data_IF_007143836453
#
_entry.id   IF_007143836453
#
_cell.length_a   1.000
_cell.length_b   1.000
_cell.length_c   1.000
_cell.angle_alpha   90.00
_cell.angle_beta   90.00
_cell.angle_gamma   90.00
#
_symmetry.space_group_name_H-M   'P 1'
#
loop_
_entity.id
_entity.type
_entity.pdbx_description
1 polymer ?
#
# COMPACT_ATOMS: atom_id res chain seq x y z
N UNK A 1 -9.11 -21.81 -11.56
CA UNK A 1 -9.32 -20.66 -11.14
C UNK A 1 -10.50 -19.83 -10.78
N UNK A 2 -11.01 -19.46 -9.44
CA UNK A 2 -12.25 -18.39 -9.09
C UNK A 2 -11.96 -17.20 -9.29
N UNK A 3 -13.56 -16.15 -10.16
CA UNK A 3 -13.49 -15.34 -10.00
C UNK A 3 -13.26 -14.11 -9.11
N UNK A 4 -12.52 -13.21 -9.26
CA UNK A 4 -12.06 -12.10 -8.14
C UNK A 4 -13.10 -11.27 -8.34
N UNK A 5 -14.02 -10.66 -7.27
CA UNK A 5 -15.01 -10.27 -6.99
C UNK A 5 -14.77 -9.00 -6.07
N UNK A 6 -14.97 -7.66 -6.37
CA UNK A 6 -15.03 -7.02 -5.55
C UNK A 6 -15.58 -6.67 -4.72
N UNK A 7 -15.97 -7.03 -3.23
CA UNK A 7 -16.83 -6.66 -2.42
C UNK A 7 -18.26 -5.99 -2.58
N UNK A 8 -19.17 -6.32 -2.40
CA UNK A 8 -20.79 -5.50 -2.50
C UNK A 8 -20.86 -4.46 -1.58
N UNK A 9 -20.00 -3.88 -0.35
CA UNK A 9 -20.05 -3.06 -0.09
C UNK A 9 -19.26 -1.81 -0.37
N UNK A 10 -17.90 -2.05 -1.01
CA UNK A 10 -17.02 -1.41 -1.92
C UNK A 10 -18.06 -0.84 -3.14
N UNK A 11 -17.73 -2.19 -3.82
CA UNK A 11 -18.43 -1.75 -5.52
C UNK A 11 -19.51 -0.89 -5.48
N UNK A 12 -20.58 -1.03 -4.55
CA UNK A 12 -21.94 -0.25 -5.04
C UNK A 12 -21.57 1.47 -4.65
N UNK A 13 -20.82 1.80 -3.91
CA UNK A 13 -20.35 3.39 -3.57
C UNK A 13 -18.87 3.76 -4.31
N UNK A 14 -18.65 2.54 -5.18
CA UNK A 14 -17.71 3.37 -6.15
C UNK A 14 -17.94 3.68 -7.92
N UNK A 15 -17.37 4.97 -8.13
CA UNK A 15 -17.70 5.39 -9.65
C UNK A 15 -17.29 4.53 -10.36
N UNK A 16 -17.96 5.25 -11.83
CA UNK A 16 -16.88 4.24 -12.84
C UNK A 16 -15.69 4.35 -13.63
N UNK A 17 -15.00 5.29 -12.92
CA UNK A 17 -13.92 5.68 -13.11
C UNK A 17 -12.41 5.50 -12.06
N UNK A 18 -13.58 5.19 -10.59
CA UNK A 18 -13.39 3.69 -9.62
C UNK A 18 -12.80 2.71 -10.03
N UNK A 19 -14.03 2.21 -10.54
CA UNK A 19 -13.82 1.02 -10.58
C UNK A 19 -12.52 0.50 -11.36
N UNK A 20 -12.37 1.80 -13.05
CA UNK A 20 -11.91 1.10 -13.77
C UNK A 20 -10.33 1.36 -12.97
N UNK A 21 -9.85 2.15 -12.62
CA UNK A 21 -8.90 2.32 -11.55
C UNK A 21 -8.48 1.16 -10.63
N UNK A 22 -9.96 1.19 -9.49
CA UNK A 22 -9.11 -0.35 -8.75
C UNK A 22 -9.01 -1.21 -9.83
N UNK A 23 -9.29 -2.05 -11.54
CA UNK A 23 -9.24 -3.09 -12.05
C UNK A 23 -7.92 -2.61 -12.54
N UNK A 24 -7.43 -1.40 -12.97
CA UNK A 24 -5.95 -1.41 -13.42
C UNK A 24 -5.04 -1.58 -11.99
N UNK A 25 -5.15 -1.27 -11.01
CA UNK A 25 -4.27 -1.49 -9.64
C UNK A 25 -4.30 -2.90 -9.77
N UNK A 26 -5.18 -3.49 -9.66
CA UNK A 26 -5.14 -5.27 -9.41
C UNK A 26 -4.66 -5.85 -10.84
N UNK A 27 -4.96 -5.10 -11.86
CA UNK A 27 -3.62 -6.12 -12.71
C UNK A 27 -2.66 -5.51 -13.08
N UNK A 28 -2.14 -4.82 -12.26
CA UNK A 28 -0.76 -3.70 -12.05
C UNK A 28 -0.17 -5.03 -11.24
N UNK A 29 -0.69 -5.24 -9.50
CA UNK A 29 -0.17 -5.63 -8.58
C UNK A 29 0.00 -7.30 -8.58
N UNK A 30 -1.42 -7.52 -9.52
CA UNK A 30 -0.96 -9.12 -9.74
C UNK A 30 -0.25 -9.43 -10.96
N UNK A 31 0.74 -8.73 -11.78
CA UNK A 31 1.79 -9.03 -12.87
C UNK A 31 0.61 -9.46 -14.12
N UNK A 32 -0.29 -9.33 -14.30
CA UNK A 32 -1.43 -9.47 -15.27
C UNK A 32 -1.31 -8.08 -16.56
N UNK A 33 -1.17 -6.98 -16.26
CA UNK A 33 -0.72 -5.90 -17.01
C UNK A 33 0.69 -6.11 -17.35
N UNK A 34 1.46 -6.22 -16.80
CA UNK A 34 3.19 -6.45 -17.13
C UNK A 34 3.83 -7.78 -16.65
N UNK A 35 4.20 -8.67 -17.48
CA UNK A 35 4.45 -10.19 -16.84
C UNK A 35 5.89 -9.48 -16.18
N UNK A 36 6.02 -10.49 -14.79
CA UNK A 36 6.88 -10.12 -13.67
C UNK A 36 6.93 -8.84 -12.79
N UNK A 37 6.04 -7.85 -13.08
CA UNK A 37 5.92 -6.39 -12.79
C UNK A 37 4.41 -6.12 -11.60
N UNK A 38 4.81 -6.21 -10.47
CA UNK A 38 3.61 -6.48 -9.52
C UNK A 38 4.18 -4.74 -8.96
N UNK A 39 4.00 -4.10 -9.51
CA UNK A 39 4.52 -2.34 -9.56
C UNK A 39 2.99 -1.37 -10.18
N UNK A 40 2.37 -0.39 -9.28
CA UNK A 40 1.81 0.52 -9.88
C UNK A 40 2.16 1.75 -9.72
N UNK A 41 1.83 2.92 -10.74
CA UNK A 41 1.47 4.28 -9.88
C UNK A 41 0.12 4.62 -10.37
N UNK A 42 -0.37 4.96 -9.54
CA UNK A 42 -1.82 6.26 -9.66
C UNK A 42 -0.96 7.80 -9.73
N UNK A 43 -1.53 8.36 -10.60
CA UNK A 43 -1.18 9.58 -10.92
C UNK A 43 -2.77 10.61 -11.46
N UNK A 44 -3.69 9.80 -10.73
CA UNK A 44 -5.06 10.93 -11.59
C UNK A 44 -4.65 11.87 -10.38
N UNK A 45 -5.78 12.80 -10.58
CA UNK A 45 -5.69 14.21 -10.04
C UNK A 45 -6.63 13.93 -8.92
N UNK A 46 -6.32 14.89 -7.38
CA UNK A 46 -6.54 15.41 -6.35
C UNK A 46 -7.98 15.02 -6.44
N UNK A 47 -8.69 14.74 -5.21
CA UNK A 47 -10.08 14.36 -5.29
C UNK A 47 -11.00 13.67 -6.05
N UNK A 48 -10.10 12.74 -6.76
CA UNK A 48 -10.81 11.61 -7.75
C UNK A 48 -11.02 10.20 -6.31
N UNK A 49 -11.14 10.10 -5.56
CA UNK A 49 -10.89 9.33 -4.54
C UNK A 49 -10.08 8.02 -4.65
N UNK A 50 -8.96 7.87 -4.97
CA UNK A 50 -7.96 7.28 -4.72
C UNK A 50 -7.40 6.68 -3.35
N UNK A 51 -8.09 7.07 -2.32
CA UNK A 51 -7.89 6.42 -0.89
C UNK A 51 -8.96 5.50 -1.21
N UNK A 52 -10.11 5.59 -1.49
CA UNK A 52 -11.12 4.67 -1.91
C UNK A 52 -10.73 3.52 -2.54
N UNK A 53 -10.12 4.12 -3.70
CA UNK A 53 -9.47 3.26 -4.89
C UNK A 53 -8.56 1.71 -4.03
N UNK A 54 -7.53 2.43 -3.50
CA UNK A 54 -6.86 1.74 -2.60
C UNK A 54 -6.88 0.76 -1.73
N UNK A 55 -8.41 1.42 -0.89
CA UNK A 55 -8.72 0.28 0.06
C UNK A 55 -9.51 -0.70 -0.56
N UNK A 56 -10.31 -0.77 -1.35
CA UNK A 56 -10.62 -1.78 -2.51
C UNK A 56 -9.98 -3.04 -2.85
N UNK A 57 -8.86 -2.12 -3.32
CA UNK A 57 -7.80 -2.89 -3.67
C UNK A 57 -7.28 -3.79 -2.59
N UNK A 58 -6.80 -3.09 -1.44
CA UNK A 58 -5.99 -3.96 -0.38
C UNK A 58 -6.81 -4.71 0.39
N UNK A 59 -8.28 -4.84 0.60
CA UNK A 59 -9.49 -5.58 1.06
C UNK A 59 -10.04 -6.85 0.04
N UNK A 60 -9.66 -6.73 -1.39
CA UNK A 60 -9.66 -7.02 -2.34
C UNK A 60 -8.43 -8.56 -2.50
N UNK A 61 -7.13 -8.09 -2.07
CA UNK A 61 -5.88 -9.08 -1.94
C UNK A 61 -5.84 -9.42 -0.72
N UNK A 62 -6.93 -8.81 0.53
CA UNK A 62 -6.75 -9.80 1.61
C UNK A 62 -7.86 -10.46 1.78
N UNK A 63 -8.30 -10.74 0.92
CA UNK A 63 -9.65 -11.78 1.01
C UNK A 63 -9.58 -12.71 0.07
N UNK A 64 -9.35 -12.41 -1.38
CA UNK A 64 -9.64 -13.29 -2.88
C UNK A 64 -8.61 -13.27 -3.53
N UNK A 65 -7.95 -14.25 -3.98
CA UNK A 65 -7.73 -14.69 -5.76
C UNK A 65 -7.83 -15.34 -6.51
N UNK A 66 -7.58 -15.71 -7.38
CA UNK A 66 -7.59 -16.89 -8.35
C UNK A 66 -7.68 -18.19 -7.48
N UNK A 67 -6.99 -18.36 -6.37
CA UNK A 67 -6.74 -19.54 -5.89
C UNK A 67 -7.59 -19.90 -4.80
N UNK A 68 -8.86 -18.97 -4.48
CA UNK A 68 -9.92 -19.19 -3.79
C UNK A 68 -8.90 -19.02 -2.06
N UNK A 69 -8.15 -18.14 -1.83
CA UNK A 69 -7.07 -17.82 -0.86
C UNK A 69 -6.92 -15.97 -0.57
N UNK A 70 -6.50 -15.72 0.42
CA UNK A 70 -5.99 -13.83 0.14
C UNK A 70 -4.90 -14.84 -0.42
N UNK A 71 -4.81 -13.35 -1.63
CA UNK A 71 -3.28 -12.81 -2.27
C UNK A 71 -2.99 -12.32 -1.32
N UNK A 72 -2.98 -11.65 -0.42
CA UNK A 72 -1.93 -11.13 0.74
C UNK A 72 -2.20 -11.05 1.65
N UNK A 73 -1.11 -11.52 2.75
CA UNK A 73 -1.54 -11.46 4.67
C UNK A 73 -1.67 -10.10 5.16
N UNK A 74 -0.99 -9.62 4.85
CA UNK A 74 -1.22 -7.99 5.22
C UNK A 74 -0.57 -7.00 4.01
N UNK A 75 -1.22 -5.60 4.27
CA UNK A 75 -0.68 -4.32 3.67
C UNK A 75 -0.36 -3.34 4.73
N UNK A 76 0.58 -2.51 3.99
CA UNK A 76 0.92 -1.08 4.69
C UNK A 76 1.09 -0.28 4.20
N UNK A 77 0.33 0.62 4.49
CA UNK A 77 0.05 2.19 3.69
C UNK A 77 1.21 3.23 4.61
N UNK A 78 1.79 3.95 3.74
CA UNK A 78 3.14 4.88 4.34
C UNK A 78 2.70 6.15 3.71
N UNK A 79 2.54 7.27 4.37
CA UNK A 79 1.43 8.43 4.17
C UNK A 79 2.52 9.21 5.34
N UNK A 80 2.01 10.49 4.81
CA UNK A 80 2.54 12.07 5.36
C UNK A 80 1.78 11.59 6.75
N UNK A 81 2.45 12.47 8.20
CA UNK A 81 1.82 12.02 9.16
C UNK A 81 0.40 12.47 9.40
N UNK A 82 0.37 13.51 8.96
CA UNK A 82 -0.93 14.04 8.97
C UNK A 82 -2.06 13.39 8.18
N UNK A 83 -1.59 12.51 7.35
CA UNK A 83 -2.70 11.60 6.81
C UNK A 83 -2.99 10.75 7.59
N UNK A 84 -2.18 9.96 8.41
CA UNK A 84 -2.42 8.27 9.06
C UNK A 84 -3.58 8.72 9.68
N UNK A 85 -4.01 9.15 10.41
CA UNK A 85 -5.47 9.33 11.16
C UNK A 85 -6.48 9.66 9.93
N UNK A 86 -6.30 10.46 8.97
CA UNK A 86 -7.58 10.16 7.77
C UNK A 86 -7.74 8.75 7.33
N UNK A 87 -6.37 7.96 6.77
CA UNK A 87 -6.47 6.35 6.42
C UNK A 87 -6.69 5.93 7.31
N UNK A 88 -6.83 5.73 8.38
CA UNK A 88 -7.55 4.78 9.62
C UNK A 88 -8.78 5.23 9.44
N UNK A 89 -9.40 6.58 9.26
CA UNK A 89 -10.99 6.75 9.89
C UNK A 89 -11.45 6.17 8.23
N UNK A 90 -11.08 7.08 6.93
CA UNK A 90 -11.32 6.06 5.69
C UNK A 90 -11.88 4.30 5.57
N UNK A 91 -10.75 3.64 6.13
CA UNK A 91 -10.66 2.45 6.09
C UNK A 91 -12.09 1.95 7.26
N UNK A 92 -11.73 2.24 8.68
CA UNK A 92 -12.92 2.00 9.55
C UNK A 92 -14.01 2.72 8.36
N UNK A 93 -14.92 3.61 8.02
CA UNK A 93 -15.44 4.43 7.54
C UNK A 93 -16.15 3.01 5.97
N UNK A 94 -15.24 2.74 5.38
CA UNK A 94 -15.53 2.28 3.82
C UNK A 94 -15.54 0.76 4.12
N UNK A 95 -14.94 0.02 4.99
CA UNK A 95 -15.17 -1.38 5.85
C UNK A 95 -16.10 -1.79 6.84
N UNK A 96 -16.76 -0.67 7.46
CA UNK A 96 -17.91 -1.01 8.64
C UNK A 96 -17.40 -2.00 9.83
N UNK A 97 -16.54 -1.10 9.80
CA UNK A 97 -15.40 -2.03 11.40
C UNK A 97 -15.15 -3.44 11.05
N UNK A 98 -15.33 -4.36 9.23
CA UNK A 98 -14.54 -5.84 9.44
C UNK A 98 -12.96 -6.15 9.97
N UNK A 99 -12.29 -5.14 9.61
CA UNK A 99 -11.26 -4.89 9.99
C UNK A 99 -10.50 -3.75 11.00
N UNK A 100 -9.83 -3.78 11.86
CA UNK A 100 -9.43 -2.64 12.35
C UNK A 100 -8.01 -2.43 12.09
N UNK A 101 -7.54 -1.33 11.11
CA UNK A 101 -6.19 -1.07 10.96
C UNK A 101 -5.16 -0.46 11.99
N UNK A 102 -4.04 -1.09 11.63
CA UNK A 102 -3.30 -0.85 13.04
C UNK A 102 -2.66 0.85 12.57
N UNK A 103 -2.74 1.99 12.79
CA UNK A 103 -2.41 3.66 12.87
C UNK A 103 -1.00 3.45 13.97
N UNK A 104 -0.03 4.14 13.66
CA UNK A 104 0.91 4.59 14.23
C UNK A 104 1.69 5.95 13.91
N UNK A 105 0.71 6.92 15.07
CA UNK A 105 0.83 8.15 14.95
C UNK A 105 1.41 8.72 16.36
N UNK A 106 2.80 8.43 16.50
CA UNK A 106 3.54 9.32 17.37
C UNK A 106 3.68 7.90 18.67
N UNK A 107 4.31 8.10 19.65
CA UNK A 107 4.54 7.55 21.11
C UNK A 107 5.61 7.14 21.55
N UNK A 108 6.31 6.53 22.40
CA UNK A 108 7.48 6.14 22.75
C UNK A 108 8.38 5.34 21.61
N UNK A 109 9.85 5.37 21.55
CA UNK A 109 10.13 3.94 20.87
C UNK A 109 10.08 3.06 21.01
N UNK A 110 9.85 2.32 21.93
CA UNK A 110 9.56 1.37 22.76
C UNK A 110 7.79 0.22 22.12
N UNK A 111 7.26 1.66 22.12
CA UNK A 111 6.07 1.13 22.42
C UNK A 111 5.59 0.74 20.62
N UNK A 112 6.35 1.84 19.58
CA UNK A 112 5.95 2.01 18.25
C UNK A 112 6.71 0.79 17.89
N UNK A 113 8.57 -0.19 18.37
CA UNK A 113 8.53 -1.04 18.28
C UNK A 113 7.50 -2.60 18.44
N UNK A 114 7.24 -2.20 19.75
CA UNK A 114 6.39 -3.32 20.16
C UNK A 114 5.21 -3.55 18.94
N UNK A 115 4.78 -2.54 19.10
CA UNK A 115 3.38 -2.94 17.63
C UNK A 115 3.64 -2.57 16.55
N UNK A 116 4.64 -2.74 15.86
CA UNK A 116 5.38 -2.86 14.62
C UNK A 116 5.80 -4.92 15.03
N UNK A 117 6.70 -5.01 15.64
CA UNK A 117 6.77 -6.53 16.21
C UNK A 117 6.03 -7.17 15.86
N UNK A 118 4.55 -6.69 17.07
CA UNK A 118 3.42 -7.64 16.98
C UNK A 118 2.82 -7.94 15.78
N UNK A 119 3.05 -6.50 15.09
CA UNK A 119 1.82 -6.64 13.63
C UNK A 119 2.52 -7.52 12.56
N UNK A 120 4.27 -7.68 12.39
CA UNK A 120 5.31 -8.36 12.18
C UNK A 120 4.60 -9.87 12.39
N UNK A 121 4.93 -10.30 13.27
CA UNK A 121 4.65 -11.59 13.79
C UNK A 121 3.33 -11.98 13.55
N UNK A 122 2.27 -11.76 13.57
CA UNK A 122 0.98 -12.39 13.02
C UNK A 122 1.32 -12.83 12.16
N UNK A 123 0.60 -13.90 11.97
CA UNK A 123 0.41 -15.02 10.80
C UNK A 123 -0.80 -15.96 10.67
N UNK A 124 -1.11 -16.30 9.93
CA UNK A 124 -2.06 -17.88 9.46
C UNK A 124 -3.18 -16.85 9.27
N UNK A 125 -3.73 -17.70 9.10
CA UNK A 125 -5.94 -17.38 8.21
C UNK A 125 -6.24 -16.34 8.91
N UNK A 126 -5.44 -15.90 10.02
CA UNK A 126 -6.87 -14.83 10.99
C UNK A 126 -5.91 -13.87 11.64
N UNK A 127 -5.53 -12.96 10.86
CA UNK A 127 -4.63 -11.62 11.08
C UNK A 127 -5.27 -10.40 11.63
N UNK A 128 -5.52 -10.28 12.76
CA UNK A 128 -6.60 -9.53 13.32
C UNK A 128 -6.44 -8.46 13.03
N UNK A 129 -5.25 -7.57 12.57
CA UNK A 129 -5.26 -6.12 11.85
C UNK A 129 -4.20 -6.13 10.57
N UNK A 130 -4.06 -6.95 9.78
CA UNK A 130 -3.92 -6.92 8.70
C UNK A 130 -3.40 -5.53 8.08
N UNK A 131 -3.78 -4.69 8.23
CA UNK A 131 -3.39 -3.44 7.76
C UNK A 131 -2.67 -2.13 8.85
N UNK A 132 -1.30 -2.09 8.06
CA UNK A 132 -0.53 -1.00 9.18
C UNK A 132 -0.72 0.36 8.07
N UNK A 133 -0.71 1.41 9.22
CA UNK A 133 -0.97 2.64 8.53
C UNK A 133 0.19 3.68 9.28
N UNK A 134 1.59 3.88 8.91
CA UNK A 134 2.40 4.20 9.23
C UNK A 134 3.21 5.68 8.57
N UNK A 135 3.52 6.92 9.09
CA UNK A 135 4.08 8.15 8.89
C UNK A 135 5.69 7.46 7.96
N UNK A 136 5.69 8.29 7.19
CA UNK A 136 7.22 8.03 6.62
C UNK A 136 8.48 7.89 7.44
N UNK A 137 8.05 9.06 8.31
CA UNK A 137 9.43 9.59 9.16
C UNK A 137 9.29 8.50 10.36
N UNK A 138 8.02 7.62 10.90
CA UNK A 138 8.26 6.76 12.19
C UNK A 138 8.45 5.57 10.63
N UNK A 139 8.24 5.40 9.78
CA UNK A 139 8.27 4.03 9.10
C UNK A 139 10.16 4.23 8.98
N UNK A 140 11.10 5.66 8.15
CA UNK A 140 12.48 5.32 8.71
C UNK A 140 12.38 4.97 10.15
N UNK A 141 12.42 5.34 10.59
CA UNK A 141 13.22 5.18 12.25
C UNK A 141 12.90 3.91 12.69
N UNK A 142 11.75 3.13 12.08
CA UNK A 142 11.66 2.00 12.75
C UNK A 142 11.66 0.38 11.73
N UNK A 143 12.41 1.15 10.23
CA UNK A 143 12.75 -0.01 9.37
C UNK A 143 13.27 -1.25 9.44
N UNK A 144 14.29 -1.20 10.33
CA UNK A 144 14.89 -2.16 10.90
C UNK A 144 13.77 -3.63 11.39
N UNK A 145 12.96 -2.95 12.20
CA UNK A 145 12.01 -3.63 12.37
C UNK A 145 10.96 -4.45 11.42
N UNK A 146 10.67 -3.69 10.88
CA UNK A 146 9.62 -4.02 9.75
C UNK A 146 10.65 -5.09 8.04
N UNK A 147 11.66 -5.22 8.36
CA UNK A 147 12.23 -5.74 7.28
C UNK A 147 12.61 -7.05 7.67
N UNK A 148 12.75 -7.39 9.30
CA UNK A 148 12.31 -8.85 9.75
C UNK A 148 11.88 -9.84 9.23
N UNK A 149 10.18 -9.30 8.14
CA UNK A 149 9.26 -9.70 8.08
C UNK A 149 8.82 -9.32 6.70
N UNK A 150 7.64 -9.70 6.43
CA UNK A 150 6.86 -9.82 4.86
C UNK A 150 6.05 -8.94 4.70
N UNK A 151 5.69 -8.31 4.19
CA UNK A 151 4.46 -6.99 3.75
C UNK A 151 4.16 -7.73 2.22
N UNK A 152 2.82 -7.99 2.05
CA UNK A 152 2.56 -8.65 0.62
C UNK A 152 1.87 -7.24 -0.17
N UNK A 153 1.99 -5.85 0.26
CA UNK A 153 1.45 -5.01 -0.31
C UNK A 153 2.19 -3.52 0.50
N UNK A 154 2.81 -2.59 -0.27
CA UNK A 154 3.23 -1.30 0.01
C UNK A 154 2.59 -0.47 -0.79
N UNK A 155 1.02 0.52 0.05
CA UNK A 155 0.85 1.79 -0.41
C UNK A 155 2.27 3.11 0.02
N UNK A 156 2.73 3.53 -1.26
CA UNK A 156 3.25 4.52 -0.69
C UNK A 156 2.32 6.18 -1.18
N UNK A 157 1.44 7.27 -0.12
CA UNK A 157 1.15 8.28 0.10
C UNK A 157 1.51 9.11 -0.24
N UNK A 158 1.61 10.30 -1.47
CA UNK A 158 1.82 11.35 -2.05
C UNK A 158 3.62 11.31 -2.20
N UNK A 159 3.48 9.98 -2.51
CA UNK A 159 4.74 9.41 -3.36
C UNK A 159 5.52 10.07 -4.35
N UNK A 160 5.42 10.87 -4.18
CA UNK A 160 6.18 12.44 -5.00
C UNK A 160 7.67 12.98 -4.04
N UNK A 161 7.08 12.44 -2.32
CA UNK A 161 8.30 12.96 -1.61
C UNK A 161 9.44 11.64 -2.05
N UNK A 162 9.40 10.63 -2.18
CA UNK A 162 10.14 9.56 -2.98
C UNK A 162 10.80 9.75 -4.27
N UNK A 163 11.09 10.94 -4.91
CA UNK A 163 11.89 11.47 -5.99
C UNK A 163 13.41 10.84 -5.91
N UNK A 164 13.61 11.29 -4.91
CA UNK A 164 15.32 11.65 -4.36
C UNK A 164 15.41 9.61 -4.16
N UNK A 165 16.66 9.07 -4.80
CA UNK A 165 17.01 7.88 -4.46
C UNK A 165 17.84 7.53 -3.39
N UNK A 166 18.73 8.78 -2.89
CA UNK A 166 19.62 8.67 -1.92
C UNK A 166 18.82 8.79 -0.54
N UNK A 167 17.63 9.11 -0.43
CA UNK A 167 16.80 9.56 0.57
C UNK A 167 16.65 8.19 0.97
N UNK A 168 16.98 8.15 2.48
CA UNK A 168 16.65 7.73 3.66
C UNK A 168 15.72 6.49 3.82
N UNK A 169 14.45 7.17 3.41
CA UNK A 169 13.17 6.96 3.25
C UNK A 169 13.06 5.70 2.11
N UNK A 170 13.59 6.20 1.22
CA UNK A 170 13.49 5.06 -0.12
C UNK A 170 14.89 3.93 0.03
N UNK A 171 15.63 3.79 0.54
CA UNK A 171 16.10 3.09 0.97
C UNK A 171 15.86 2.00 1.96
N UNK A 172 14.88 2.46 3.01
CA UNK A 172 14.31 2.12 4.00
C UNK A 172 12.93 1.28 3.42
N UNK A 173 12.33 1.75 2.29
CA UNK A 173 11.63 0.92 1.33
C UNK A 173 11.74 -0.05 0.46
N UNK A 174 12.84 0.23 -0.03
CA UNK A 174 13.31 -0.76 -1.58
C UNK A 174 14.24 -1.78 -0.38
N UNK A 175 14.43 -1.89 0.69
CA UNK A 175 14.76 -2.77 1.62
C UNK A 175 13.95 -3.79 2.21
N UNK A 176 12.53 -3.29 2.68
CA UNK A 176 11.34 -3.96 2.98
C UNK A 176 11.26 -5.17 2.00
N UNK A 177 10.87 -6.28 2.13
CA UNK A 177 10.46 -7.47 1.85
C UNK A 177 9.00 -7.58 1.31
N UNK A 178 8.54 -6.47 0.13
CA UNK A 178 7.40 -6.65 -0.41
C UNK A 178 7.57 -7.07 -1.82
N UNK A 179 6.48 -7.79 -2.46
CA UNK A 179 6.80 -7.94 -3.89
C UNK A 179 5.34 -7.14 -4.67
N UNK A 180 4.85 -6.66 -3.96
CA UNK A 180 3.44 -5.75 -4.62
C UNK A 180 3.77 -4.26 -4.09
N UNK A 181 3.73 -2.88 -4.41
CA UNK A 181 4.15 -1.82 -4.70
C UNK A 181 3.09 -0.76 -5.69
N UNK A 182 2.20 0.16 -4.98
CA UNK A 182 1.62 1.11 -5.16
C UNK A 182 1.96 2.54 -4.61
N UNK A 183 2.07 3.33 -5.41
CA UNK A 183 2.64 4.88 -5.31
C UNK A 183 1.55 5.28 -5.86
N UNK A 184 0.60 6.59 -4.97
CA UNK A 184 -0.03 7.62 -5.33
C UNK A 184 0.47 8.96 -5.16
N UNK A 185 0.45 9.47 -6.30
CA UNK A 185 0.47 10.93 -6.89
C UNK A 185 -0.15 11.96 -6.81
N UNK A 186 -0.85 12.86 -6.33
CA UNK A 186 -1.83 14.09 -7.08
C UNK A 186 -1.26 14.79 -8.12
N UNK A 187 0.73 15.12 -7.95
CA UNK A 187 1.10 15.79 -8.93
C UNK A 187 1.55 15.03 -9.71
N UNK A 188 1.78 15.78 -11.23
CA UNK A 188 2.10 15.09 -12.41
C UNK A 188 3.51 15.21 -12.02
N UNK A 189 4.53 14.24 -12.47
CA UNK A 189 5.74 13.87 -12.25
C UNK A 189 6.06 14.82 -13.03
N UNK A 190 6.96 15.89 -12.51
CA UNK A 190 7.09 16.93 -13.56
C UNK A 190 8.70 16.66 -13.44
N UNK A 191 8.65 16.84 -15.44
CA UNK A 191 9.66 16.97 -16.33
C UNK A 191 10.98 16.26 -15.96
N UNK A 192 11.63 15.98 -14.65
CA UNK A 192 13.04 15.16 -14.44
C UNK A 192 12.88 14.04 -14.66
N UNK A 193 13.40 13.24 -15.59
CA UNK A 193 13.41 12.24 -16.57
C UNK A 193 14.41 11.36 -14.85
N UNK A 194 15.26 11.48 -14.23
CA UNK A 194 15.75 11.30 -13.08
C UNK A 194 14.87 10.86 -11.29
N UNK A 195 14.07 11.66 -11.59
CA UNK A 195 12.98 11.34 -10.29
C UNK A 195 12.53 10.43 -11.02
N UNK A 196 11.80 10.58 -12.12
CA UNK A 196 10.35 9.47 -12.62
C UNK A 196 11.36 8.30 -12.82
N UNK A 197 12.26 8.23 -13.38
CA UNK A 197 13.17 6.87 -13.20
C UNK A 197 13.12 6.46 -11.65
N UNK A 198 13.57 7.04 -10.48
CA UNK A 198 13.90 6.39 -9.08
C UNK A 198 12.31 5.95 -9.00
N UNK A 199 11.13 6.89 -8.79
CA UNK A 199 9.63 6.28 -8.95
C UNK A 199 8.87 5.02 -9.47
N UNK A 200 9.98 4.95 -10.82
CA UNK A 200 9.05 3.28 -11.60
C UNK A 200 10.22 2.65 -11.37
N UNK A 201 11.76 3.01 -10.83
CA UNK A 201 12.44 1.73 -10.16
C UNK A 201 12.26 1.26 -9.32
N UNK A 202 11.19 1.96 -8.13
CA UNK A 202 10.62 1.33 -6.84
C UNK A 202 9.48 0.60 -7.06
N UNK A 203 8.65 1.00 -8.11
CA UNK A 203 7.52 0.53 -7.92
C UNK A 203 7.72 -1.05 -8.60
N UNK A 204 8.63 -0.91 -9.79
CA UNK A 204 9.09 -1.77 -10.67
C UNK A 204 10.24 -2.57 -10.71
N UNK A 205 11.14 -2.70 -8.95
CA UNK A 205 12.19 -3.53 -8.89
C UNK A 205 12.74 -4.69 -9.56
N UNK A 206 13.64 -4.75 -10.79
CA UNK A 206 13.95 -5.74 -11.67
C UNK A 206 13.58 -5.63 -12.64
N UNK A 207 12.60 -5.28 -13.88
CA UNK A 207 12.37 -4.97 -14.96
C UNK A 207 13.34 -4.04 -15.70
N UNK A 208 13.72 -2.54 -15.19
CA UNK A 208 14.64 -1.93 -15.81
C UNK A 208 16.04 -1.95 -15.53
N UNK A 209 16.45 -3.22 -15.10
CA UNK A 209 17.68 -3.77 -14.63
C UNK A 209 18.15 -4.40 -13.37
#
# INVERSE_FOLDING_TARGET
PVHVVVDPVLSRVLRPHQREGVKFLWDCVTSRRIPGSHGCIMADEMGLGKTLQCITLMWTLLRQSPDCKPEIEKAMVVSPSSLVRNWYNEVEKWLGGRIQPLAIDGGSKEEIDRKLVGFMNQRGLRVPSPILIISYETFRLHAEALQKGSVGLVICDEGHRLKNSENQTYQALNSLNTPRRVLISGTPIQNDLLEYFSLVHFVNSGILG
#
